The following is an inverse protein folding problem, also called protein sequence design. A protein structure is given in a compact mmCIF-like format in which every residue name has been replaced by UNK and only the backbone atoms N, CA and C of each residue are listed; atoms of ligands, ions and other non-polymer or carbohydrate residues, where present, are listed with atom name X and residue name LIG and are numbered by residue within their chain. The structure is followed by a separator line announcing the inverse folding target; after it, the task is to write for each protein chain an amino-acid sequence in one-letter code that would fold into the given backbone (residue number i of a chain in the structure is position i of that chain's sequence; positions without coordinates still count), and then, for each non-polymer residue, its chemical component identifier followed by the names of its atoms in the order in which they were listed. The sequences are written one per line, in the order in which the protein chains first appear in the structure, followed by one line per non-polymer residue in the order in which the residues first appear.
data_IF_618564203228
#
_entry.id   IF_618564203228
#
_cell.length_a   1.000
_cell.length_b   1.000
_cell.length_c   1.000
_cell.angle_alpha   90.00
_cell.angle_beta   90.00
_cell.angle_gamma   90.00
#
_symmetry.space_group_name_H-M   'P 1'
#
loop_
_entity.id
_entity.type
_entity.pdbx_description
1 polymer ?
#
# COMPACT_ATOMS: atom_id res chain seq x y z
N UNK A 1 -25.49 19.86 -50.35
CA UNK A 1 -24.94 18.87 -49.88
C UNK A 1 -24.22 19.54 -48.28
N UNK A 2 -24.74 18.35 -47.29
CA UNK A 2 -24.52 18.79 -45.97
C UNK A 2 -23.52 18.49 -45.97
N UNK A 3 -22.25 19.74 -45.70
CA UNK A 3 -20.59 20.01 -45.29
C UNK A 3 -20.59 19.23 -43.68
N UNK A 4 -20.87 18.04 -43.45
CA UNK A 4 -20.89 17.76 -42.29
C UNK A 4 -19.02 17.68 -41.70
N UNK A 5 -19.13 18.96 -41.57
CA UNK A 5 -17.09 18.73 -40.76
C UNK A 5 -17.80 18.32 -39.33
N UNK A 6 -16.94 16.83 -38.99
CA UNK A 6 -17.26 16.39 -37.30
C UNK A 6 -15.93 16.82 -37.19
N UNK A 7 -15.89 17.04 -35.82
CA UNK A 7 -14.73 17.61 -34.86
C UNK A 7 -14.08 16.16 -33.97
N UNK A 8 -12.75 16.08 -33.97
CA UNK A 8 -12.30 15.39 -33.11
C UNK A 8 -13.00 15.20 -31.77
N UNK A 9 -13.28 14.35 -31.14
CA UNK A 9 -13.84 13.88 -29.73
C UNK A 9 -12.70 13.47 -28.68
N UNK A 10 -12.99 14.04 -27.69
CA UNK A 10 -11.32 14.23 -26.59
C UNK A 10 -12.22 13.91 -25.05
N UNK A 11 -11.87 13.17 -24.35
CA UNK A 11 -12.06 12.62 -23.11
C UNK A 11 -12.83 13.75 -22.13
N UNK A 12 -12.72 15.38 -22.10
CA UNK A 12 -12.84 16.36 -21.95
C UNK A 12 -13.02 17.41 -23.10
N UNK A 13 -14.27 17.79 -23.13
CA UNK A 13 -14.59 18.33 -24.21
C UNK A 13 -16.66 18.84 -24.37
N UNK A 14 -16.54 19.99 -25.16
CA UNK A 14 -17.63 20.53 -25.12
C UNK A 14 -19.07 19.28 -25.83
N UNK A 15 -20.24 18.96 -25.35
CA UNK A 15 -21.09 18.31 -25.36
C UNK A 15 -21.40 18.12 -27.40
N UNK A 16 -21.08 16.87 -27.83
CA UNK A 16 -21.78 17.57 -29.09
C UNK A 16 -23.10 17.31 -29.67
N UNK A 17 -23.85 17.11 -28.88
CA UNK A 17 -25.18 16.74 -29.06
C UNK A 17 -25.75 18.73 -28.80
N UNK A 18 -25.02 19.27 -27.81
CA UNK A 18 -25.16 20.71 -27.72
C UNK A 18 -24.50 21.68 -28.36
N UNK A 19 -23.37 21.00 -29.08
CA UNK A 19 -22.53 21.71 -30.51
C UNK A 19 -23.38 21.78 -31.46
N UNK A 20 -23.74 21.05 -31.83
CA UNK A 20 -24.97 20.14 -33.08
C UNK A 20 -26.27 21.45 -32.74
N UNK A 21 -26.64 21.30 -31.82
CA UNK A 21 -28.05 22.00 -31.86
C UNK A 21 -27.90 24.20 -31.85
N UNK A 22 -26.37 24.39 -31.56
CA UNK A 22 -25.66 25.59 -31.77
C UNK A 22 -25.55 25.86 -33.00
N UNK A 23 -24.98 24.70 -33.42
CA UNK A 23 -24.29 24.75 -35.12
C UNK A 23 -25.60 25.08 -36.20
N UNK A 24 -26.87 24.31 -35.80
CA UNK A 24 -28.18 24.36 -36.17
C UNK A 24 -29.04 25.88 -36.35
N UNK A 25 -28.82 26.20 -35.25
CA UNK A 25 -29.70 27.32 -34.77
C UNK A 25 -28.37 28.82 -35.85
N UNK A 26 -27.45 28.58 -35.66
CA UNK A 26 -26.66 29.72 -36.21
C UNK A 26 -26.43 29.57 -38.19
N UNK A 27 -26.65 28.06 -38.29
CA UNK A 27 -26.97 27.68 -39.71
C UNK A 27 -28.76 28.47 -40.61
N UNK A 28 -29.05 28.12 -39.52
CA UNK A 28 -30.51 28.73 -39.47
C UNK A 28 -30.73 30.34 -39.60
N UNK A 29 -30.32 31.11 -38.69
CA UNK A 29 -29.78 31.91 -38.63
C UNK A 29 -29.05 33.29 -40.17
N UNK A 30 -27.80 32.32 -40.09
CA UNK A 30 -27.25 32.45 -41.55
C UNK A 30 -28.21 32.30 -42.51
N UNK A 31 -29.22 31.43 -43.21
CA UNK A 31 -30.19 31.28 -44.07
C UNK A 31 -30.73 32.36 -44.17
N UNK A 32 -31.73 32.82 -43.04
CA UNK A 32 -32.52 33.73 -42.89
C UNK A 32 -31.86 35.08 -43.52
N UNK A 33 -30.63 35.47 -42.94
CA UNK A 33 -29.74 37.09 -43.33
C UNK A 33 -29.58 36.54 -44.44
N UNK A 34 -29.18 35.56 -45.49
CA UNK A 34 -29.10 35.40 -46.66
C UNK A 34 -30.11 35.72 -47.16
N UNK A 35 -31.51 34.90 -46.83
CA UNK A 35 -32.94 35.13 -47.62
C UNK A 35 -33.36 36.91 -47.76
N UNK A 36 -33.05 37.65 -46.61
CA UNK A 36 -33.33 38.91 -46.03
C UNK A 36 -32.41 39.90 -47.04
N UNK A 37 -30.83 39.15 -47.16
CA UNK A 37 -30.07 39.98 -47.47
C UNK A 37 -30.68 40.47 -49.39
N UNK A 38 -30.78 38.54 -49.71
CA UNK A 38 -31.65 38.37 -51.48
C UNK A 38 -32.85 39.47 -51.47
N UNK A 39 -33.89 39.36 -50.85
CA UNK A 39 -34.95 40.26 -50.83
C UNK A 39 -34.62 41.71 -50.89
N UNK A 40 -33.67 42.32 -49.98
CA UNK A 40 -33.52 44.00 -49.89
C UNK A 40 -32.96 44.27 -51.57
N UNK A 41 -32.20 43.16 -51.53
CA UNK A 41 -31.45 43.75 -53.15
C UNK A 41 -32.50 43.49 -53.97
N UNK A 42 -33.35 42.86 -54.05
CA UNK A 42 -34.62 42.85 -55.22
C UNK A 42 -35.43 44.23 -54.89
N UNK A 43 -35.79 44.63 -54.06
CA UNK A 43 -36.05 45.84 -53.41
C UNK A 43 -35.76 46.88 -53.99
N UNK A 44 -34.05 46.75 -53.55
CA UNK A 44 -33.08 48.26 -54.31
C UNK A 44 -32.82 48.36 -55.47
N UNK A 45 -33.00 46.82 -56.79
CA UNK A 45 -33.29 46.85 -58.16
C UNK A 45 -34.71 47.35 -58.25
N UNK A 46 -35.55 47.32 -58.02
CA UNK A 46 -36.93 47.71 -58.29
C UNK A 46 -37.14 49.22 -58.08
N UNK A 47 -36.56 49.62 -57.02
CA UNK A 47 -36.22 51.47 -56.74
C UNK A 47 -35.59 51.63 -57.70
N UNK A 48 -34.57 51.76 -58.06
CA UNK A 48 -33.32 52.26 -58.72
C UNK A 48 -34.40 52.30 -60.42
N UNK A 49 -35.08 50.82 -60.69
CA UNK A 49 -35.66 50.69 -61.81
C UNK A 49 -36.96 51.49 -61.77
N UNK A 50 -37.84 52.25 -60.32
CA UNK A 50 -38.52 53.01 -60.16
C UNK A 50 -38.25 54.56 -60.71
N UNK A 51 -37.07 54.68 -60.13
CA UNK A 51 -36.37 55.85 -60.16
C UNK A 51 -35.72 56.45 -61.50
N UNK A 52 -35.24 55.08 -62.52
CA UNK A 52 -34.98 55.94 -63.82
C UNK A 52 -35.96 56.10 -64.51
N UNK A 53 -37.47 55.01 -64.65
CA UNK A 53 -38.25 55.54 -64.97
C UNK A 53 -38.41 57.19 -64.98
N UNK A 54 -39.06 57.25 -63.51
CA UNK A 54 -39.59 58.57 -63.24
C UNK A 54 -38.60 59.76 -64.23
N UNK A 55 -37.26 59.59 -63.94
CA UNK A 55 -36.20 60.59 -64.34
C UNK A 55 -36.33 60.64 -66.20
N UNK A 56 -37.05 59.27 -66.84
CA UNK A 56 -37.08 59.32 -68.03
C UNK A 56 -38.37 60.69 -68.90
N UNK A 57 -39.59 59.96 -67.69
CA UNK A 57 -40.77 60.63 -67.83
C UNK A 57 -40.68 62.64 -67.54
N UNK A 58 -39.75 62.50 -66.31
CA UNK A 58 -39.01 64.33 -66.27
C UNK A 58 -38.13 64.94 -67.72
N UNK A 59 -37.10 63.96 -67.99
CA UNK A 59 -36.80 64.64 -69.67
C UNK A 59 -37.74 64.81 -70.96
N UNK A 60 -38.80 63.45 -70.80
CA UNK A 60 -39.42 63.87 -72.06
C UNK A 60 -40.80 64.83 -71.98
N UNK A 61 -40.94 65.55 -70.46
CA UNK A 61 -41.89 65.99 -70.18
C UNK A 61 -40.76 67.83 -70.61
N UNK A 62 -39.47 67.67 -70.04
CA UNK A 62 -39.09 69.03 -70.35
C UNK A 62 -38.97 68.92 -71.71
N UNK A 63 -38.49 67.97 -72.65
CA UNK A 63 -38.25 68.04 -74.11
C UNK A 63 -39.63 68.68 -75.06
N UNK A 64 -40.72 67.74 -74.41
CA UNK A 64 -41.95 68.42 -74.70
C UNK A 64 -41.76 70.10 -74.75
N UNK A 65 -41.80 70.74 -73.72
CA UNK A 65 -42.11 71.46 -73.38
C UNK A 65 -41.23 72.64 -74.04
N UNK A 66 -40.23 72.17 -74.44
CA UNK A 66 -39.01 72.90 -75.21
C UNK A 66 -39.46 72.92 -76.78
N UNK A 67 -39.73 71.94 -77.08
CA UNK A 67 -40.65 71.77 -78.78
C UNK A 67 -42.04 72.83 -78.66
N UNK A 68 -42.82 72.92 -77.59
CA UNK A 68 -43.97 73.70 -77.39
C UNK A 68 -43.69 75.34 -77.44
N UNK A 69 -42.41 75.50 -76.62
CA UNK A 69 -41.57 76.92 -76.56
C UNK A 69 -41.35 77.46 -78.60
N UNK A 70 -40.44 76.17 -78.59
CA UNK A 70 -39.91 76.52 -80.15
C UNK A 70 -41.27 76.68 -81.15
N UNK A 71 -42.18 76.18 -81.15
CA UNK A 71 -43.02 75.99 -81.73
C UNK A 71 -43.93 77.34 -82.03
N UNK A 72 -44.32 77.85 -80.34
CA UNK A 72 -44.74 79.01 -80.32
C UNK A 72 -43.92 80.22 -80.45
N UNK A 73 -42.58 80.21 -80.23
CA UNK A 73 -41.67 81.10 -81.20
C UNK A 73 -41.62 81.57 -82.56
N UNK A 74 -41.82 80.41 -83.39
CA UNK A 74 -42.02 80.28 -84.95
C UNK A 74 -43.77 80.73 -84.99
N UNK A 75 -44.54 80.77 -84.37
CA UNK A 75 -45.81 80.93 -84.38
C UNK A 75 -45.96 82.67 -83.64
N UNK A 76 -44.74 83.16 -83.14
CA UNK A 76 -44.70 84.66 -83.17
C UNK A 76 -44.97 85.69 -84.42
N UNK A 77 -45.75 85.37 -84.65
CA UNK A 77 -46.52 86.33 -85.99
C UNK A 77 -45.93 87.88 -86.32
N UNK A 78 -45.60 88.06 -87.54
CA UNK A 78 -45.55 89.69 -87.82
C UNK A 78 -46.49 90.72 -87.00
N UNK A 79 -46.20 92.14 -87.14
CA UNK A 79 -47.02 92.92 -87.17
C UNK A 79 -47.66 93.28 -87.85
N UNK A 80 -49.48 93.26 -87.92
CA UNK A 80 -50.60 93.57 -88.75
C UNK A 80 -51.34 94.97 -88.92
N UNK A 81 -50.06 95.78 -89.28
CA UNK A 81 -50.72 97.54 -88.99
C UNK A 81 -51.59 97.68 -90.03
N UNK A 82 -51.82 96.71 -91.14
CA UNK A 82 -52.57 96.69 -91.98
C UNK A 82 -53.95 95.76 -92.63
N UNK A 83 -54.58 95.48 -91.44
CA UNK A 83 -55.91 94.28 -91.84
C UNK A 83 -56.90 95.57 -90.89
N UNK A 84 -57.25 96.19 -91.54
CA UNK A 84 -58.45 96.80 -90.75
C UNK A 84 -58.97 96.74 -89.31
N UNK A 85 -58.62 98.36 -88.75
CA UNK A 85 -59.07 98.94 -87.25
C UNK A 85 -60.34 98.13 -86.65
N UNK A 86 -60.90 97.07 -87.14
CA UNK A 86 -62.01 96.11 -86.36
C UNK A 86 -60.87 94.80 -85.50
N UNK A 87 -59.86 94.29 -86.95
CA UNK A 87 -59.33 92.85 -86.98
C UNK A 87 -57.86 93.13 -85.90
N UNK A 88 -57.50 94.52 -86.07
CA UNK A 88 -56.26 94.97 -85.29
C UNK A 88 -57.18 95.58 -83.79
N UNK A 89 -58.28 95.29 -83.42
CA UNK A 89 -58.77 95.42 -81.98
C UNK A 89 -59.05 93.98 -81.37
N UNK A 90 -59.38 93.03 -82.31
CA UNK A 90 -59.58 91.46 -82.32
C UNK A 90 -58.18 91.23 -81.67
N UNK A 91 -57.28 91.44 -82.17
CA UNK A 91 -55.83 90.77 -82.54
C UNK A 91 -55.70 91.34 -81.32
N UNK A 92 -55.61 92.51 -80.72
CA UNK A 92 -55.07 93.18 -79.60
C UNK A 92 -55.59 92.75 -78.57
N UNK A 93 -57.18 92.70 -78.27
CA UNK A 93 -57.85 91.75 -77.12
C UNK A 93 -56.79 90.13 -77.04
N UNK A 94 -57.00 89.70 -78.74
CA UNK A 94 -56.29 88.26 -78.17
C UNK A 94 -54.94 88.27 -78.04
N UNK A 95 -54.26 89.23 -77.90
CA UNK A 95 -52.46 89.30 -77.19
C UNK A 95 -52.60 89.71 -75.91
N UNK A 96 -53.52 90.62 -75.18
CA UNK A 96 -53.73 90.79 -74.05
C UNK A 96 -54.25 89.49 -73.15
N UNK A 97 -54.96 88.67 -73.98
CA UNK A 97 -55.31 87.56 -73.11
C UNK A 97 -55.13 86.78 -73.30
N UNK A 98 -54.20 86.62 -74.10
CA UNK A 98 -52.54 85.55 -73.95
C UNK A 98 -52.03 86.09 -73.22
N UNK A 99 -51.45 87.37 -72.52
CA UNK A 99 -50.26 87.61 -71.96
C UNK A 99 -50.84 87.18 -70.30
N UNK A 100 -52.53 87.91 -70.13
CA UNK A 100 -52.82 87.72 -69.03
C UNK A 100 -52.81 86.14 -68.48
N UNK A 101 -53.23 84.77 -69.47
CA UNK A 101 -53.57 83.42 -69.74
C UNK A 101 -51.61 83.42 -69.45
N UNK A 102 -50.69 83.54 -69.49
CA UNK A 102 -49.54 83.74 -69.26
C UNK A 102 -48.78 83.93 -68.28
N UNK A 103 -49.49 84.80 -67.71
CA UNK A 103 -49.24 85.53 -65.73
C UNK A 103 -49.85 85.14 -65.45
N UNK A 104 -51.38 84.65 -65.37
CA UNK A 104 -51.95 83.65 -64.55
C UNK A 104 -51.10 82.09 -64.43
N UNK A 105 -50.61 81.21 -65.51
CA UNK A 105 -49.99 80.14 -65.61
C UNK A 105 -48.70 80.46 -65.13
N UNK A 106 -48.08 81.24 -65.00
CA UNK A 106 -46.40 81.08 -64.54
C UNK A 106 -47.31 81.87 -62.52
N UNK A 107 -48.03 82.56 -62.23
CA UNK A 107 -48.24 82.93 -60.84
C UNK A 107 -48.86 81.12 -60.44
N UNK A 108 -49.62 80.49 -60.86
CA UNK A 108 -50.15 79.12 -60.52
C UNK A 108 -48.99 78.23 -60.53
N UNK A 109 -47.97 78.20 -61.70
CA UNK A 109 -47.32 77.56 -61.40
C UNK A 109 -45.74 77.29 -60.48
N UNK A 110 -45.68 79.13 -60.03
CA UNK A 110 -44.68 79.81 -58.72
C UNK A 110 -45.15 79.25 -57.11
N UNK A 111 -46.91 79.17 -57.17
CA UNK A 111 -47.66 78.79 -56.02
C UNK A 111 -47.87 77.34 -56.19
N UNK A 112 -47.46 76.63 -57.07
CA UNK A 112 -47.44 74.95 -57.34
C UNK A 112 -46.18 75.01 -56.45
N UNK A 113 -45.17 75.27 -57.01
CA UNK A 113 -43.40 75.20 -57.01
C UNK A 113 -43.35 75.43 -55.27
N UNK A 114 -44.01 76.83 -55.00
CA UNK A 114 -44.08 76.87 -53.62
C UNK A 114 -44.57 75.64 -52.65
N UNK A 115 -45.42 75.14 -52.75
CA UNK A 115 -46.14 74.36 -52.11
C UNK A 115 -45.95 73.21 -52.37
N UNK A 116 -45.32 72.79 -53.17
CA UNK A 116 -44.40 71.22 -53.63
C UNK A 116 -42.92 71.14 -52.75
N UNK A 117 -42.26 72.45 -52.40
CA UNK A 117 -41.14 72.72 -52.03
C UNK A 117 -41.44 72.23 -50.79
N UNK A 118 -42.08 73.48 -50.05
CA UNK A 118 -42.84 73.62 -48.94
C UNK A 118 -42.98 71.77 -48.18
N UNK A 119 -44.37 71.27 -48.97
CA UNK A 119 -44.64 69.89 -48.22
C UNK A 119 -43.46 68.58 -48.66
N UNK A 120 -42.15 69.02 -49.52
CA UNK A 120 -41.24 68.29 -49.88
C UNK A 120 -40.04 68.40 -48.62
N UNK A 121 -40.12 69.54 -47.85
CA UNK A 121 -39.50 70.20 -47.07
C UNK A 121 -39.77 69.57 -45.55
N UNK A 122 -41.26 69.46 -45.65
CA UNK A 122 -41.96 68.58 -43.99
C UNK A 122 -41.48 67.81 -44.25
N UNK A 123 -41.92 66.83 -45.54
CA UNK A 123 -41.83 65.12 -45.25
C UNK A 123 -40.37 64.96 -45.12
N UNK A 124 -39.19 65.35 -45.91
CA UNK A 124 -37.79 65.22 -45.37
C UNK A 124 -37.33 65.63 -43.65
N UNK A 125 -38.24 66.94 -43.37
CA UNK A 125 -37.68 66.89 -41.83
C UNK A 125 -38.61 65.76 -40.95
N UNK A 126 -39.78 65.19 -41.24
CA UNK A 126 -40.61 64.04 -40.56
C UNK A 126 -39.53 63.36 -40.62
N UNK A 127 -39.02 62.64 -42.08
CA UNK A 127 -38.40 61.31 -42.47
C UNK A 127 -36.91 61.15 -41.41
N UNK A 128 -36.54 62.92 -41.72
CA UNK A 128 -35.19 62.45 -40.24
C UNK A 128 -35.19 62.31 -39.20
N UNK A 129 -36.72 63.40 -38.86
CA UNK A 129 -36.64 62.75 -37.47
C UNK A 129 -37.30 61.60 -36.67
N UNK A 130 -38.03 60.80 -37.67
CA UNK A 130 -38.01 59.43 -37.85
C UNK A 130 -36.70 58.21 -37.95
N UNK A 131 -36.12 58.84 -39.07
CA UNK A 131 -34.39 58.39 -38.49
C UNK A 131 -34.01 57.80 -37.33
N UNK A 132 -33.65 59.32 -36.70
CA UNK A 132 -33.03 59.58 -35.71
C UNK A 132 -34.01 59.04 -34.11
N UNK A 133 -35.25 59.00 -34.31
CA UNK A 133 -35.80 58.00 -33.01
C UNK A 133 -35.41 56.16 -33.49
N UNK A 134 -35.69 56.22 -34.55
CA UNK A 134 -35.56 55.18 -34.56
C UNK A 134 -33.64 54.43 -34.33
N UNK A 135 -32.90 55.21 -34.79
CA UNK A 135 -31.42 55.45 -34.42
C UNK A 135 -31.03 55.43 -32.99
N UNK A 136 -32.22 56.26 -32.60
CA UNK A 136 -31.62 56.22 -30.72
C UNK A 136 -32.22 55.02 -29.78
N UNK A 137 -33.57 54.51 -30.54
CA UNK A 137 -34.25 53.21 -30.22
C UNK A 137 -33.33 52.31 -30.08
N UNK A 138 -32.76 52.01 -31.13
CA UNK A 138 -32.12 50.88 -31.75
C UNK A 138 -30.87 51.11 -30.53
N UNK A 139 -30.13 51.77 -30.40
CA UNK A 139 -28.79 52.37 -30.01
C UNK A 139 -28.78 51.93 -28.48
N UNK A 140 -30.04 52.66 -27.96
CA UNK A 140 -30.40 51.81 -25.97
C UNK A 140 -30.71 50.80 -26.55
N UNK A 141 -31.44 49.79 -26.95
CA UNK A 141 -31.28 48.68 -27.09
C UNK A 141 -30.38 47.70 -27.12
N UNK A 142 -29.59 48.58 -27.83
CA UNK A 142 -28.39 47.60 -28.15
C UNK A 142 -27.37 47.84 -26.76
N UNK A 143 -27.31 48.57 -26.28
CA UNK A 143 -26.87 49.36 -24.84
C UNK A 143 -27.32 48.30 -23.82
N UNK A 144 -27.99 47.99 -23.84
CA UNK A 144 -29.76 47.54 -22.87
C UNK A 144 -28.84 46.02 -22.96
N UNK A 145 -29.01 45.59 -24.05
CA UNK A 145 -28.75 44.08 -24.26
C UNK A 145 -27.45 43.52 -24.30
N UNK A 146 -26.33 44.69 -24.55
CA UNK A 146 -24.88 44.24 -24.23
C UNK A 146 -24.57 44.48 -22.31
N UNK A 147 -25.36 45.23 -21.68
CA UNK A 147 -25.47 45.30 -20.39
C UNK A 147 -26.10 44.12 -19.87
N UNK A 148 -26.56 43.70 -20.25
CA UNK A 148 -28.17 41.89 -19.40
C UNK A 148 -26.62 41.32 -19.73
N UNK A 149 -26.36 40.89 -20.66
CA UNK A 149 -24.97 40.34 -21.16
C UNK A 149 -23.69 40.14 -20.01
N UNK A 150 -22.96 41.13 -20.08
CA UNK A 150 -22.67 41.17 -18.99
C UNK A 150 -22.73 40.71 -17.69
N UNK A 151 -23.49 41.24 -17.30
CA UNK A 151 -24.48 41.31 -15.73
C UNK A 151 -24.88 39.65 -16.30
N UNK A 152 -24.59 39.20 -16.96
CA UNK A 152 -25.25 37.41 -16.87
C UNK A 152 -24.03 36.99 -16.69
N UNK A 153 -22.89 37.05 -17.83
CA UNK A 153 -21.60 36.86 -17.71
C UNK A 153 -20.95 37.04 -16.19
N UNK A 154 -20.91 38.37 -15.86
CA UNK A 154 -20.57 38.62 -14.27
C UNK A 154 -20.70 37.37 -13.36
N UNK A 155 -22.48 37.05 -13.25
CA UNK A 155 -22.82 36.45 -12.57
C UNK A 155 -22.52 34.59 -12.49
N UNK A 156 -22.65 34.42 -13.97
CA UNK A 156 -21.58 32.88 -14.13
C UNK A 156 -20.37 33.00 -13.21
N UNK A 157 -19.83 33.75 -13.40
CA UNK A 157 -18.14 33.80 -13.16
C UNK A 157 -17.82 33.73 -11.25
N UNK A 158 -18.94 34.82 -10.83
CA UNK A 158 -19.19 34.67 -9.70
C UNK A 158 -19.74 33.25 -9.20
N UNK A 159 -20.74 32.50 -10.05
CA UNK A 159 -21.31 31.25 -9.45
C UNK A 159 -20.28 30.19 -9.78
N UNK A 160 -19.43 29.81 -10.77
CA UNK A 160 -18.33 29.18 -10.99
C UNK A 160 -16.96 29.53 -10.04
N UNK A 161 -16.69 30.77 -9.07
CA UNK A 161 -15.98 31.00 -8.59
C UNK A 161 -16.38 30.32 -7.10
N UNK A 162 -17.49 30.41 -6.78
CA UNK A 162 -17.84 29.81 -5.51
C UNK A 162 -18.16 28.28 -5.71
N UNK A 163 -18.49 27.95 -6.43
CA UNK A 163 -18.55 26.63 -6.63
C UNK A 163 -16.67 26.17 -6.49
N UNK A 164 -16.03 26.58 -7.50
CA UNK A 164 -14.93 26.17 -7.49
C UNK A 164 -13.75 26.13 -6.16
N UNK A 165 -14.47 27.37 -5.55
CA UNK A 165 -13.82 27.68 -3.78
C UNK A 165 -14.25 26.43 -2.87
N UNK A 166 -15.55 26.38 -3.40
CA UNK A 166 -16.42 25.36 -2.21
C UNK A 166 -15.90 24.05 -2.29
N UNK A 167 -15.61 23.80 -4.08
CA UNK A 167 -15.02 21.88 -4.57
C UNK A 167 -13.43 22.15 -3.60
N UNK A 168 -12.78 22.86 -3.77
CA UNK A 168 -11.40 22.97 -3.19
C UNK A 168 -11.30 22.94 -1.66
N UNK A 169 -12.26 23.76 -1.01
CA UNK A 169 -12.21 22.96 0.40
C UNK A 169 -13.04 21.99 1.06
N UNK A 170 -13.79 21.21 0.25
CA UNK A 170 -14.27 19.91 0.20
C UNK A 170 -13.32 19.08 0.06
N UNK A 171 -12.56 19.09 -1.15
CA UNK A 171 -11.25 18.39 -1.51
C UNK A 171 -10.29 18.70 -0.33
N UNK A 172 -9.69 19.36 0.42
CA UNK A 172 -9.03 19.83 1.09
C UNK A 172 -9.29 19.18 2.34
N UNK A 173 -10.36 19.17 2.86
CA UNK A 173 -11.05 18.97 4.40
C UNK A 173 -10.92 17.35 4.20
N UNK A 174 -11.49 16.96 2.57
CA UNK A 174 -11.12 15.04 2.62
C UNK A 174 -10.22 14.56 2.97
N UNK A 175 -8.90 15.27 2.33
CA UNK A 175 -7.46 14.98 1.89
C UNK A 175 -7.25 15.48 4.16
N UNK A 176 -7.04 16.08 4.34
CA UNK A 176 -6.94 16.08 5.81
C UNK A 176 -7.63 15.39 6.57
N UNK A 177 -8.58 14.94 6.85
CA UNK A 177 -9.24 14.13 7.53
C UNK A 177 -8.97 12.63 7.02
N UNK A 178 -8.42 12.40 5.56
CA UNK A 178 -7.81 10.95 5.52
C UNK A 178 -6.02 10.88 5.64
N UNK A 179 -5.63 12.06 5.87
CA UNK A 179 -4.10 11.92 6.42
C UNK A 179 -4.16 12.23 8.09
N UNK A 180 -5.03 12.83 9.00
CA UNK A 180 -5.18 12.46 10.56
C UNK A 180 -5.68 11.53 10.56
N UNK A 181 -6.61 10.50 9.89
CA UNK A 181 -7.32 8.87 10.09
C UNK A 181 -6.02 7.96 9.93
N UNK A 182 -5.17 8.43 8.95
CA UNK A 182 -4.23 7.76 8.48
C UNK A 182 -2.91 7.75 9.44
N UNK A 183 -2.62 9.34 9.94
CA UNK A 183 -1.38 9.12 11.04
C UNK A 183 -2.23 8.49 12.64
N UNK A 184 -3.79 8.99 12.96
CA UNK A 184 -3.94 7.95 13.84
C UNK A 184 -3.41 6.42 13.75
N UNK A 185 -3.89 5.52 12.69
CA UNK A 185 -4.35 4.61 12.31
C UNK A 185 -2.35 3.88 12.69
N UNK A 186 -1.51 4.91 12.00
CA UNK A 186 -0.01 4.26 12.52
C UNK A 186 0.47 4.57 13.74
N UNK A 187 0.03 5.79 14.52
CA UNK A 187 0.06 5.74 15.95
C UNK A 187 -0.61 4.32 17.02
N UNK A 188 -1.39 4.10 16.38
CA UNK A 188 -2.09 2.78 17.05
C UNK A 188 -1.65 1.68 16.57
N UNK A 189 -0.82 1.35 15.45
CA UNK A 189 0.04 0.21 14.94
C UNK A 189 1.12 0.34 15.77
N UNK A 190 1.80 1.68 15.88
CA UNK A 190 2.68 1.82 16.65
C UNK A 190 3.09 1.58 18.07
N UNK A 191 1.72 1.95 18.95
CA UNK A 191 1.80 1.15 20.03
C UNK A 191 1.25 -0.06 20.46
N UNK A 192 0.60 -1.00 19.92
CA UNK A 192 0.44 -2.32 19.84
C UNK A 192 1.44 -2.62 19.40
N UNK A 193 2.45 -2.43 18.13
CA UNK A 193 3.79 -2.89 18.08
C UNK A 193 4.63 -2.92 19.37
N UNK A 194 4.41 -1.57 19.79
CA UNK A 194 5.51 -1.54 21.54
C UNK A 194 5.31 -1.98 22.49
N UNK A 195 3.58 -2.16 22.55
CA UNK A 195 2.97 -3.00 23.63
C UNK A 195 3.43 -4.55 23.42
N UNK A 196 3.60 -5.35 22.43
CA UNK A 196 4.07 -6.34 22.00
C UNK A 196 5.49 -6.81 22.13
N UNK A 197 6.39 -5.80 21.93
CA UNK A 197 7.81 -5.59 22.43
C UNK A 197 8.02 -5.54 23.90
N UNK A 198 7.32 -4.84 24.52
CA UNK A 198 7.74 -5.20 25.62
C UNK A 198 6.98 -5.95 26.46
N UNK A 199 5.76 -6.85 25.94
CA UNK A 199 5.10 -7.91 26.93
C UNK A 199 6.20 -9.16 26.17
N UNK A 200 6.53 -9.20 24.89
CA UNK A 200 7.63 -9.90 24.68
C UNK A 200 9.09 -10.09 25.27
N UNK A 201 9.53 -8.56 25.75
CA UNK A 201 10.45 -8.29 26.48
C UNK A 201 10.65 -8.82 27.94
N UNK A 202 9.35 -8.61 28.39
CA UNK A 202 9.36 -8.93 29.81
C UNK A 202 8.85 -10.55 30.25
N UNK A 203 8.07 -11.04 28.79
CA UNK A 203 8.37 -12.58 28.68
C UNK A 203 9.90 -13.32 28.50
N UNK A 204 10.30 -12.72 27.72
CA UNK A 204 11.97 -12.98 27.60
C UNK A 204 12.53 -12.93 29.17
N UNK A 205 12.42 -11.59 29.62
CA UNK A 205 13.80 -11.49 30.49
C UNK A 205 13.11 -12.33 31.93
N UNK A 206 11.60 -12.54 32.19
CA UNK A 206 10.59 -13.59 33.22
C UNK A 206 11.79 -15.10 32.72
N UNK A 207 11.79 -15.85 31.43
CA UNK A 207 12.71 -17.14 31.50
C UNK A 207 13.82 -16.70 31.58
N UNK A 208 14.25 -15.72 30.92
CA UNK A 208 16.09 -15.88 31.21
C UNK A 208 16.40 -15.92 33.05
N UNK A 209 15.40 -15.30 33.78
CA UNK A 209 15.50 -15.50 35.13
C UNK A 209 15.10 -16.68 35.80
N UNK A 210 13.89 -16.95 35.41
CA UNK A 210 13.61 -18.24 35.83
C UNK A 210 14.80 -19.71 35.45
N UNK A 211 15.37 -19.30 34.28
CA UNK A 211 16.77 -20.51 33.87
C UNK A 211 17.70 -19.94 34.83
N UNK A 212 18.11 -19.12 34.76
CA UNK A 212 19.17 -18.78 35.67
C UNK A 212 19.08 -19.08 37.45
N UNK A 213 17.70 -18.71 37.77
CA UNK A 213 16.90 -19.71 39.02
C UNK A 213 17.69 -20.87 39.18
N UNK A 214 17.43 -22.11 38.19
CA UNK A 214 17.15 -23.15 37.90
C UNK A 214 18.64 -23.44 37.50
N UNK A 215 19.50 -23.23 36.97
CA UNK A 215 21.23 -23.19 36.70
C UNK A 215 21.67 -22.83 38.03
N UNK A 216 21.07 -22.02 38.94
CA UNK A 216 21.64 -21.54 40.31
C UNK A 216 21.26 -23.16 41.48
N UNK A 217 19.72 -23.57 41.37
CA UNK A 217 19.73 -24.36 42.36
C UNK A 217 20.30 -25.62 42.12
N UNK A 218 20.30 -26.03 40.38
CA UNK A 218 20.75 -27.28 40.22
C UNK A 218 22.34 -26.91 40.51
N UNK A 219 22.93 -26.36 40.49
CA UNK A 219 24.55 -25.90 41.27
C UNK A 219 24.75 -26.03 42.91
N UNK A 220 23.65 -25.20 43.50
CA UNK A 220 23.65 -25.68 44.46
C UNK A 220 23.37 -26.98 45.19
N UNK A 221 22.60 -27.84 44.36
CA UNK A 221 21.93 -29.27 44.47
C UNK A 221 23.76 -30.53 44.12
N UNK A 222 24.04 -29.91 43.18
CA UNK A 222 25.41 -30.70 42.95
C UNK A 222 26.63 -30.36 43.79
N UNK A 223 26.61 -29.13 44.32
CA UNK A 223 27.47 -28.86 45.43
C UNK A 223 26.99 -29.79 46.71
N UNK A 224 25.94 -29.43 47.18
CA UNK A 224 25.07 -29.98 48.09
C UNK A 224 25.86 -31.43 48.25
N UNK A 225 25.52 -32.27 47.01
CA UNK A 225 25.63 -33.49 46.87
C UNK A 225 27.17 -34.20 46.79
N UNK A 226 28.30 -33.27 46.03
CA UNK A 226 29.63 -33.81 46.16
C UNK A 226 30.34 -33.24 47.46
N UNK A 227 29.60 -32.41 48.67
CA UNK A 227 29.96 -32.53 49.83
C UNK A 227 29.43 -33.83 50.99
N UNK A 228 28.43 -34.02 50.73
CA UNK A 228 27.86 -35.17 51.33
C UNK A 228 28.44 -36.32 50.41
N UNK A 229 29.17 -36.47 49.66
CA UNK A 229 29.35 -37.75 48.76
C UNK A 229 30.93 -37.88 49.49
N UNK A 230 31.92 -36.21 49.35
CA UNK A 230 33.18 -36.29 50.23
C UNK A 230 32.61 -36.64 51.51
N UNK A 231 31.56 -35.81 52.46
CA UNK A 231 31.28 -37.01 53.87
C UNK A 231 31.66 -38.34 54.24
N UNK A 232 30.70 -39.14 52.88
CA UNK A 232 30.26 -40.37 53.20
C UNK A 232 31.50 -40.74 52.91
N UNK A 233 32.71 -40.48 51.92
CA UNK A 233 33.47 -41.43 51.24
C UNK A 233 34.80 -41.03 52.56
N UNK A 234 34.91 -40.15 53.15
CA UNK A 234 35.67 -39.55 54.33
C UNK A 234 35.27 -40.86 55.29
N UNK A 235 34.04 -40.34 55.71
CA UNK A 235 33.70 -41.40 57.40
C UNK A 235 34.14 -42.95 56.49
N UNK A 236 33.50 -43.45 55.54
CA UNK A 236 33.67 -44.71 55.20
C UNK A 236 35.05 -45.20 55.28
N UNK A 237 35.95 -44.34 54.64
CA UNK A 237 37.84 -44.50 54.68
C UNK A 237 37.95 -44.51 56.32
N UNK A 238 37.31 -43.58 56.92
CA UNK A 238 37.99 -43.67 58.53
C UNK A 238 37.16 -44.74 59.53
N UNK A 239 36.57 -45.32 58.76
CA UNK A 239 35.42 -46.49 59.78
C UNK A 239 36.65 -47.76 58.85
N UNK A 240 36.70 -47.64 57.58
CA UNK A 240 37.97 -49.00 56.73
C UNK A 240 39.40 -49.03 57.70
N UNK A 241 39.68 -47.34 58.03
CA UNK A 241 41.17 -47.49 58.50
C UNK A 241 40.79 -47.54 60.24
N UNK A 242 39.69 -48.02 60.63
CA UNK A 242 39.75 -48.03 62.27
C UNK A 242 39.29 -49.90 61.92
N UNK A 243 38.60 -50.26 61.15
CA UNK A 243 38.35 -51.90 61.17
C UNK A 243 40.12 -52.33 60.85
N UNK A 244 40.91 -51.86 60.14
CA UNK A 244 41.93 -52.53 59.63
C UNK A 244 42.97 -52.17 60.51
N UNK A 245 42.92 -50.95 61.70
CA UNK A 245 43.61 -50.86 62.86
C UNK A 245 43.19 -51.77 64.16
N UNK A 246 42.08 -52.15 64.19
CA UNK A 246 41.67 -53.42 65.08
C UNK A 246 41.50 -54.79 64.43
N UNK A 247 41.74 -54.65 63.47
CA UNK A 247 42.09 -56.65 62.64
C UNK A 247 43.62 -56.55 62.77
N UNK A 248 44.39 -55.33 63.03
CA UNK A 248 45.39 -55.56 62.99
C UNK A 248 45.90 -55.64 64.74
N UNK A 249 45.65 -55.00 65.47
CA UNK A 249 45.57 -55.05 66.74
C UNK A 249 45.08 -56.64 67.43
N UNK A 250 43.94 -57.36 67.16
CA UNK A 250 43.60 -57.97 67.13
C UNK A 250 44.45 -59.36 66.53
N UNK A 251 44.99 -58.88 65.22
CA UNK A 251 46.10 -60.07 64.85
C UNK A 251 47.30 -59.73 65.61
N UNK A 252 47.72 -58.56 66.30
CA UNK A 252 49.19 -58.94 67.16
C UNK A 252 49.04 -59.43 68.75
N UNK A 253 47.55 -59.35 69.06
CA UNK A 253 47.17 -60.03 69.71
C UNK A 253 47.26 -61.49 70.39
N UNK A 254 46.54 -61.65 68.94
CA UNK A 254 46.43 -63.63 68.84
C UNK A 254 47.90 -63.92 68.75
N UNK A 255 48.84 -63.05 68.22
CA UNK A 255 50.03 -63.52 67.54
C UNK A 255 50.98 -63.57 69.01
N UNK A 256 50.93 -62.47 70.23
CA UNK A 256 51.36 -62.68 71.15
C UNK A 256 50.22 -63.40 72.21
N UNK A 257 49.51 -64.11 72.24
CA UNK A 257 48.94 -65.17 73.65
C UNK A 257 49.41 -66.55 72.26
N UNK A 258 49.71 -66.46 70.78
CA UNK A 258 50.34 -67.45 70.57
C UNK A 258 51.76 -67.84 71.26
N UNK A 259 52.19 -66.72 70.92
CA UNK A 259 53.85 -66.92 71.65
C UNK A 259 53.35 -67.29 72.62
N UNK A 260 52.64 -66.50 73.75
CA UNK A 260 52.98 -67.08 75.06
C UNK A 260 52.19 -68.56 75.17
N UNK A 261 51.26 -68.95 74.96
CA UNK A 261 50.78 -70.22 74.80
C UNK A 261 52.53 -71.29 73.96
N UNK A 262 52.85 -70.97 73.42
CA UNK A 262 53.76 -71.32 72.59
C UNK A 262 54.99 -71.55 74.06
N UNK A 263 55.32 -70.60 74.74
CA UNK A 263 56.35 -70.24 75.63
C UNK A 263 56.14 -71.25 76.89
N UNK A 264 54.48 -71.42 77.49
CA UNK A 264 54.31 -72.22 78.27
C UNK A 264 54.15 -73.55 77.62
N UNK A 265 53.76 -73.90 76.97
CA UNK A 265 54.25 -75.36 76.30
C UNK A 265 55.67 -76.03 76.24
N UNK A 266 56.37 -74.85 75.67
CA UNK A 266 57.96 -75.41 75.87
C UNK A 266 58.30 -75.35 77.43
N UNK A 267 58.28 -74.36 77.96
CA UNK A 267 58.30 -74.36 79.48
C UNK A 267 57.95 -75.72 80.24
N UNK A 268 56.64 -76.01 80.22
CA UNK A 268 56.26 -77.49 80.72
C UNK A 268 56.57 -78.92 79.69
N UNK A 269 56.22 -78.62 79.02
CA UNK A 269 57.55 -79.69 77.98
C UNK A 269 58.81 -79.97 78.75
N UNK A 270 59.45 -78.83 78.97
CA UNK A 270 61.00 -78.98 79.53
C UNK A 270 60.72 -79.09 80.90
N UNK A 271 59.52 -78.83 81.60
CA UNK A 271 59.60 -79.41 82.89
C UNK A 271 59.57 -80.96 82.80
N UNK A 272 58.65 -81.19 81.87
CA UNK A 272 58.49 -82.60 81.77
C UNK A 272 59.37 -83.49 81.15
N UNK A 273 60.44 -82.98 80.75
CA UNK A 273 61.59 -83.39 79.79
C UNK A 273 62.33 -83.65 81.03
N UNK A 274 62.83 -82.67 81.99
CA UNK A 274 63.38 -82.55 82.69
C UNK A 274 62.94 -83.38 84.03
N UNK A 275 61.64 -83.79 84.42
CA UNK A 275 61.52 -84.82 85.49
C UNK A 275 61.87 -85.99 84.96
N UNK A 276 61.34 -85.98 83.05
CA UNK A 276 61.44 -87.33 82.80
C UNK A 276 63.02 -87.49 82.78
N UNK A 277 64.02 -86.82 82.64
CA UNK A 277 65.85 -87.33 82.46
C UNK A 277 66.04 -87.41 83.76
N UNK A 278 65.01 -86.47 85.17
CA UNK A 278 65.13 -87.32 86.18
C UNK A 278 64.74 -88.41 86.83
N UNK A 279 63.84 -89.03 86.03
CA UNK A 279 63.14 -90.21 86.12
C UNK A 279 64.23 -91.35 85.82
N UNK A 280 64.32 -90.86 84.36
CA UNK A 280 65.79 -91.63 83.85
C UNK A 280 66.88 -91.94 84.65
N UNK A 281 67.19 -90.76 85.63
CA UNK A 281 68.54 -90.33 86.19
C UNK A 281 68.17 -91.35 87.80
N UNK A 282 67.11 -91.02 87.98
CA UNK A 282 66.79 -91.48 89.13
C UNK A 282 67.05 -93.27 88.98
N UNK A 283 66.02 -93.79 87.80
CA UNK A 283 66.46 -95.25 87.14
C UNK A 283 67.56 -95.76 87.00
N UNK A 284 68.47 -95.08 86.71
CA UNK A 284 70.04 -95.28 86.48
C UNK A 284 70.37 -95.45 87.72
N UNK A 285 70.28 -94.40 88.64
CA UNK A 285 71.16 -94.59 90.20
C UNK A 285 70.23 -95.80 90.82
N UNK A 286 68.99 -96.00 90.85
CA UNK A 286 68.15 -97.33 91.45
C UNK A 286 69.29 -98.78 90.74
N UNK A 287 69.25 -98.50 88.86
CA UNK A 287 70.11 -99.48 88.39
C UNK A 287 71.51 -99.50 88.75
N UNK A 288 72.23 -98.39 89.32
CA UNK A 288 73.52 -98.68 89.62
C UNK A 288 73.58 -99.54 91.16
N UNK A 289 72.55 -98.97 91.79
CA UNK A 289 72.41 -99.19 93.54
C UNK A 289 71.46 -100.85 93.41
N UNK A 290 71.18 -101.43 92.72
CA UNK A 290 70.44 -102.66 92.36
C UNK A 290 72.14 -103.19 91.53
N UNK A 291 72.98 -102.60 90.97
CA UNK A 291 74.49 -103.33 90.44
C UNK A 291 75.42 -103.80 91.32
N UNK A 292 75.22 -102.54 92.31
CA UNK A 292 75.83 -102.46 93.74
C UNK A 292 75.63 -103.86 95.03
N UNK A 293 74.09 -103.87 94.52
CA UNK A 293 73.31 -105.02 95.63
C UNK A 293 73.43 -106.23 94.74
N UNK A 294 73.20 -106.49 94.06
CA UNK A 294 73.54 -107.44 93.46
C UNK A 294 75.69 -108.32 92.88
N UNK A 295 76.20 -107.66 93.75
CA UNK A 295 77.82 -108.02 93.80
C UNK A 295 77.98 -109.11 95.41
N UNK A 296 76.43 -108.96 96.27
CA UNK A 296 76.93 -109.65 97.37
C UNK A 296 76.12 -111.07 97.09
N UNK A 297 75.26 -111.66 96.15
CA UNK A 297 74.85 -112.97 96.03
C UNK A 297 74.54 -113.21 94.17
N UNK A 298 75.32 -114.23 93.97
CA UNK A 298 74.94 -114.81 92.71
C UNK A 298 74.74 -114.58 91.24
N UNK A 299 76.30 -114.74 90.58
CA UNK A 299 76.47 -114.16 88.85
C UNK A 299 75.59 -114.89 88.21
N UNK A 300 75.55 -114.47 86.55
CA UNK A 300 75.40 -115.22 85.69
C UNK A 300 74.45 -115.13 84.58
N UNK A 301 75.37 -114.34 83.52
CA UNK A 301 74.78 -114.49 81.91
C UNK A 301 73.62 -113.60 81.73
N UNK A 302 73.36 -112.46 80.32
CA UNK A 302 73.95 -113.03 79.18
C UNK A 302 72.34 -112.87 78.00
N UNK A 303 72.39 -112.52 77.16
CA UNK A 303 71.92 -112.60 75.56
C UNK A 303 70.36 -112.20 75.60
N UNK A 304 69.93 -111.91 74.90
CA UNK A 304 69.73 -111.11 73.09
C UNK A 304 68.79 -110.96 72.97
N UNK A 305 68.46 -110.25 71.47
CA UNK A 305 66.93 -109.88 70.67
C UNK A 305 66.47 -108.49 70.28
N UNK A 306 66.72 -107.76 70.08
CA UNK A 306 65.90 -107.70 68.28
C UNK A 306 64.54 -107.68 68.15
N UNK A 307 64.41 -106.44 66.84
CA UNK A 307 63.26 -106.03 66.07
C UNK A 307 62.55 -104.96 66.68
N UNK A 308 62.84 -104.09 65.65
CA UNK A 308 61.75 -103.56 64.16
C UNK A 308 60.54 -103.42 64.54
N UNK A 309 60.01 -101.88 64.08
CA UNK A 309 58.98 -102.33 62.40
C UNK A 309 59.42 -100.70 62.45
N UNK A 310 60.36 -100.57 61.13
CA UNK A 310 60.11 -99.96 59.87
C UNK A 310 58.85 -100.44 59.80
N UNK A 311 58.24 -98.88 59.30
CA UNK A 311 57.77 -98.80 58.05
C UNK A 311 56.76 -97.48 57.53
N UNK A 312 57.44 -96.63 56.41
CA UNK A 312 57.40 -95.51 56.05
C UNK A 312 56.15 -96.24 54.38
N UNK A 313 55.85 -95.13 53.41
CA UNK A 313 56.33 -93.97 53.56
C UNK A 313 54.66 -93.64 52.30
N UNK A 314 55.16 -92.44 52.16
CA UNK A 314 54.73 -91.72 50.69
C UNK A 314 53.26 -90.74 50.45
N UNK A 315 53.31 -89.46 50.41
CA UNK A 315 53.21 -89.13 49.39
C UNK A 315 53.41 -88.99 47.78
N UNK A 316 52.87 -88.92 46.90
CA UNK A 316 52.44 -87.61 46.73
C UNK A 316 51.41 -86.93 45.66
N UNK A 317 50.92 -85.50 45.20
CA UNK A 317 50.53 -85.11 44.25
C UNK A 317 49.32 -85.24 43.42
N UNK A 318 48.59 -84.38 43.12
CA UNK A 318 48.06 -83.55 41.64
C UNK A 318 47.22 -84.18 40.49
N UNK A 319 46.69 -83.09 40.40
CA UNK A 319 45.99 -82.76 39.32
C UNK A 319 44.65 -83.42 38.39
N UNK A 320 43.91 -82.48 38.47
CA UNK A 320 42.49 -82.50 37.17
C UNK A 320 41.75 -83.25 36.53
N UNK A 321 40.63 -82.36 36.66
CA UNK A 321 39.63 -81.88 35.03
C UNK A 321 38.56 -83.01 34.92
N UNK A 322 37.09 -81.72 35.11
CA UNK A 322 36.17 -82.12 33.75
C UNK A 322 34.91 -83.22 34.24
N UNK A 323 33.78 -82.14 34.35
CA UNK A 323 32.46 -81.92 33.31
C UNK A 323 31.31 -82.67 33.64
N UNK A 324 30.12 -81.64 33.76
CA UNK A 324 29.02 -81.95 33.14
C UNK A 324 27.92 -80.91 34.20
N UNK A 325 27.05 -80.37 33.50
CA UNK A 325 26.07 -79.72 33.91
C UNK A 325 24.35 -80.64 33.51
N UNK A 326 23.61 -80.39 34.11
CA UNK A 326 22.51 -78.95 33.55
C UNK A 326 21.63 -78.40 34.59
N UNK A 327 21.14 -76.69 34.35
CA UNK A 327 20.56 -76.11 34.44
C UNK A 327 19.01 -75.90 35.63
N UNK A 328 18.96 -74.55 35.75
CA UNK A 328 17.89 -73.88 35.91
C UNK A 328 17.68 -72.45 36.94
N UNK A 329 17.18 -71.37 35.93
CA UNK A 329 17.28 -70.11 36.18
C UNK A 329 16.30 -69.64 37.38
N UNK A 330 16.68 -68.28 38.08
CA UNK A 330 16.21 -67.08 37.98
C UNK A 330 16.53 -66.12 38.39
N UNK A 331 17.05 -65.08 37.93
CA UNK A 331 16.45 -63.48 38.79
C UNK A 331 16.16 -62.65 37.76
N UNK A 332 15.60 -61.58 38.31
CA UNK A 332 15.04 -60.78 37.90
C UNK A 332 15.69 -59.05 38.18
N UNK A 333 15.91 -58.39 36.82
CA UNK A 333 15.25 -56.58 37.30
C UNK A 333 16.36 -55.87 37.53
N UNK A 334 16.67 -54.90 36.77
CA UNK A 334 17.34 -52.98 36.69
C UNK A 334 18.80 -52.75 37.13
N UNK A 335 19.50 -52.61 35.76
CA UNK A 335 19.41 -50.97 35.99
C UNK A 335 19.41 -50.36 34.13
N UNK A 336 19.28 -48.79 33.96
CA UNK A 336 18.77 -48.31 32.92
C UNK A 336 20.26 -47.20 32.12
N UNK A 337 20.19 -47.28 30.66
CA UNK A 337 20.81 -45.70 30.43
C UNK A 337 21.61 -46.67 28.88
N UNK A 338 21.11 -46.07 27.74
CA UNK A 338 20.71 -44.62 26.91
C UNK A 338 20.67 -45.12 25.18
N UNK A 339 19.83 -43.48 25.06
CA UNK A 339 19.75 -42.91 23.83
C UNK A 339 19.27 -43.12 22.45
N UNK A 340 18.07 -42.47 22.17
CA UNK A 340 18.16 -41.93 20.61
C UNK A 340 16.43 -42.19 19.88
N UNK A 341 16.10 -41.23 19.71
CA UNK A 341 15.10 -41.05 18.84
C UNK A 341 14.81 -41.23 17.82
N UNK A 342 14.12 -41.18 16.49
CA UNK A 342 12.74 -40.33 16.58
C UNK A 342 11.49 -40.92 15.71
N UNK A 343 10.26 -40.65 16.33
CA UNK A 343 9.37 -39.53 15.86
C UNK A 343 8.44 -39.88 14.53
N UNK A 344 7.07 -40.35 14.67
CA UNK A 344 6.06 -40.04 13.87
C UNK A 344 4.89 -40.04 14.38
N UNK A 345 4.03 -39.25 14.65
CA UNK A 345 3.23 -38.57 13.90
C UNK A 345 2.04 -38.77 13.33
N UNK A 346 1.50 -39.11 14.96
CA UNK A 346 -0.37 -39.73 14.85
C UNK A 346 -1.16 -38.49 15.59
N UNK A 347 -1.84 -37.74 15.17
CA UNK A 347 -2.88 -36.69 15.60
C UNK A 347 -4.55 -36.75 14.92
N UNK A 348 -5.31 -37.31 15.82
CA UNK A 348 -6.27 -37.47 15.87
C UNK A 348 -6.69 -35.91 16.53
N UNK A 349 -8.16 -35.28 15.60
CA UNK A 349 -8.76 -34.69 16.49
C UNK A 349 -9.74 -34.02 15.45
N UNK A 350 -11.09 -33.88 15.52
CA UNK A 350 -12.31 -34.47 15.46
C UNK A 350 -13.06 -32.99 15.44
N UNK A 351 -14.43 -33.03 14.60
CA UNK A 351 -15.06 -32.04 14.26
C UNK A 351 -15.17 -30.19 14.07
N UNK A 352 -15.42 -29.66 13.83
CA UNK A 352 -17.34 -29.88 13.48
C UNK A 352 -17.45 -28.55 12.63
N UNK A 353 -18.54 -28.62 11.78
CA UNK A 353 -19.80 -27.87 11.03
C UNK A 353 -19.45 -26.05 10.94
N UNK A 354 -19.43 -25.44 10.33
CA UNK A 354 -20.27 -23.88 10.06
C UNK A 354 -19.96 -23.55 8.74
N UNK A 355 -21.15 -23.36 7.60
CA UNK A 355 -20.73 -22.55 6.71
C UNK A 355 -20.73 -20.98 7.16
N UNK A 356 -20.51 -20.73 5.92
CA UNK A 356 -20.48 -19.49 5.71
C UNK A 356 -20.45 -18.52 4.11
N UNK A 357 -21.19 -18.35 3.51
CA UNK A 357 -21.08 -17.35 2.56
C UNK A 357 -19.75 -15.96 2.41
N UNK A 358 -19.69 -16.12 1.27
CA UNK A 358 -18.75 -14.49 0.45
C UNK A 358 -18.21 -14.37 -0.74
N UNK A 359 -19.10 -13.69 -1.73
CA UNK A 359 -18.17 -13.65 -2.94
C UNK A 359 -17.32 -12.72 -2.62
N UNK A 360 -15.97 -12.85 -4.11
CA UNK A 360 -15.26 -11.95 -3.95
C UNK A 360 -14.41 -12.12 -5.31
N UNK A 361 -14.17 -10.86 -6.03
CA UNK A 361 -14.61 -10.23 -7.26
C UNK A 361 -12.77 -10.67 -7.90
N UNK A 362 -12.28 -10.65 -9.35
CA UNK A 362 -11.73 -11.11 -9.69
C UNK A 362 -10.43 -10.06 -10.12
N UNK A 363 -9.35 -10.10 -9.23
CA UNK A 363 -8.05 -8.82 -9.57
C UNK A 363 -7.93 -8.95 -11.52
N UNK A 364 -7.65 -7.77 -11.98
CA UNK A 364 -7.34 -7.82 -12.93
C UNK A 364 -6.37 -6.74 -13.19
N UNK A 365 -4.79 -6.92 -12.84
CA UNK A 365 -3.66 -5.62 -13.46
C UNK A 365 -3.04 -5.97 -14.84
N UNK A 366 -2.75 -4.69 -15.02
CA UNK A 366 -2.06 -4.18 -16.14
C UNK A 366 -1.79 -3.19 -16.17
N UNK A 367 -0.47 -2.82 -15.83
CA UNK A 367 0.89 -2.55 -16.18
C UNK A 367 0.67 -1.54 -16.86
N UNK A 368 1.62 -0.24 -16.31
CA UNK A 368 1.72 1.43 -17.20
C UNK A 368 2.93 1.04 -18.17
N UNK A 369 3.44 1.19 -19.15
CA UNK A 369 4.42 1.69 -20.29
C UNK A 369 4.38 3.30 -20.10
N UNK A 370 5.71 3.40 -19.80
CA UNK A 370 6.21 4.80 -19.86
C UNK A 370 6.73 5.07 -21.36
N UNK A 371 6.16 6.10 -22.16
CA UNK A 371 7.37 6.69 -23.27
C UNK A 371 6.86 8.06 -23.49
N UNK A 372 8.24 8.32 -22.99
CA UNK A 372 8.40 9.91 -23.23
C UNK A 372 9.13 10.25 -24.21
N UNK A 373 8.62 10.99 -25.34
CA UNK A 373 9.44 11.55 -26.05
C UNK A 373 8.97 13.00 -26.78
N UNK A 374 10.01 13.96 -27.20
CA UNK A 374 9.88 15.70 -27.41
C UNK A 374 9.22 16.01 -28.11
N UNK A 375 9.18 17.10 -28.03
CA UNK A 375 8.68 18.57 -28.68
C UNK A 375 9.54 18.81 -29.80
N UNK A 376 8.76 18.75 -31.07
CA UNK A 376 9.43 20.13 -32.15
C UNK A 376 7.83 20.85 -32.70
N UNK A 377 7.90 21.91 -32.05
CA UNK A 377 6.93 23.16 -32.38
C UNK A 377 8.17 24.28 -33.67
N UNK A 378 7.47 24.29 -35.05
CA UNK A 378 8.29 25.01 -36.18
C UNK A 378 6.96 25.90 -37.14
N UNK A 379 6.29 26.81 -36.09
CA UNK A 379 5.34 27.45 -36.48
C UNK A 379 6.06 28.81 -37.23
N UNK A 380 5.74 29.26 -38.88
CA UNK A 380 5.77 30.10 -39.21
C UNK A 380 4.89 30.19 -40.74
N UNK A 381 3.98 30.78 -40.93
CA UNK A 381 3.21 31.02 -42.04
C UNK A 381 3.77 33.05 -42.18
N UNK A 382 4.30 33.20 -43.44
CA UNK A 382 4.62 34.64 -43.35
C UNK A 382 4.26 35.01 -44.54
N UNK A 383 2.80 35.58 -44.42
CA UNK A 383 2.14 36.74 -44.52
C UNK A 383 2.17 37.20 -46.10
N UNK A 384 0.98 36.84 -46.53
CA UNK A 384 0.77 37.69 -48.18
C UNK A 384 -0.56 39.04 -47.47
N UNK A 385 0.62 40.13 -48.06
CA UNK A 385 -0.54 41.57 -48.32
C UNK A 385 1.00 42.41 -48.97
#
# INVERSE_FOLDING_TARGET
MSDTTSFRSVLRGYDPAQVDQWRAEHAGALEQARQEAAERTVEVSELRAALARAQDEQTGTAQALASLREEQSKAAAPTYANLGERIGTILGLADEEADEIRTNARADAETLKGTTTLEADRLRAEADRYAEDVRTKADAQATQVVEKAKQQADAILDDADREASARREEAEAFYEHQRARAASAAADFEATLGQRRDKAAAEFSAQMAAHEDALTQAQERASTLSADSERAHAEAHAEAQRALEAAKAEAEQLVTAAREQAERIRRDSERELSAATQRRDSITAQLSNVRQMLATLGGAAMVDGLDDHEDAPAEPAAAAAAAAEPVEETDTDSDVEDEAVPVDGATSDDLDDVADDEDDDADDDELEDDEDDEAEVDEKAGTRA
#
